data_IF_100174460973
#
_entry.id   IF_100174460973
#
_cell.length_a   1.000
_cell.length_b   1.000
_cell.length_c   1.000
_cell.angle_alpha   90.00
_cell.angle_beta   90.00
_cell.angle_gamma   90.00
#
_symmetry.space_group_name_H-M   'P 1'
#
loop_
_entity.id
_entity.type
_entity.pdbx_description
1 polymer ?
#
# COMPACT_ATOMS: atom_id res chain seq x y z
N UNK A 1 4.86 -9.49 17.44
CA UNK A 1 4.90 -8.90 16.09
C UNK A 1 6.31 -8.57 15.78
N UNK A 2 6.70 -9.33 14.50
CA UNK A 2 8.26 -10.25 14.13
C UNK A 2 8.56 -8.64 13.34
N UNK A 3 9.94 -8.70 12.91
CA UNK A 3 10.53 -7.26 12.69
C UNK A 3 10.38 -7.26 10.99
N UNK A 4 9.78 -8.34 10.16
CA UNK A 4 9.29 -8.45 8.83
C UNK A 4 8.12 -7.94 8.85
N UNK A 5 7.10 -8.11 9.51
CA UNK A 5 5.61 -7.45 9.81
C UNK A 5 5.75 -6.21 10.13
N UNK A 6 6.27 -5.69 11.07
CA UNK A 6 6.77 -4.32 11.17
C UNK A 6 7.13 -3.66 10.35
N UNK A 7 8.20 -4.10 9.54
CA UNK A 7 8.48 -3.08 8.42
C UNK A 7 7.36 -3.23 6.77
N UNK A 8 6.23 -4.26 6.84
CA UNK A 8 5.57 -4.56 6.02
C UNK A 8 4.47 -4.01 6.32
N UNK A 9 3.94 -3.84 7.55
CA UNK A 9 3.09 -2.63 8.38
C UNK A 9 3.38 -0.83 7.92
N UNK A 10 5.05 -0.67 7.86
CA UNK A 10 5.06 1.05 7.42
C UNK A 10 5.42 0.95 5.63
N UNK A 11 5.44 0.29 4.76
CA UNK A 11 5.66 0.01 3.98
C UNK A 11 3.63 0.29 3.19
N UNK A 12 3.08 -0.70 3.97
CA UNK A 12 1.28 -0.36 3.68
C UNK A 12 1.23 0.99 4.21
N UNK A 13 1.64 1.58 5.12
CA UNK A 13 1.18 2.93 5.62
C UNK A 13 1.91 3.93 4.65
N UNK A 14 2.94 3.66 4.35
CA UNK A 14 3.69 4.74 3.12
C UNK A 14 2.82 4.44 1.85
N UNK A 15 2.14 3.67 1.69
CA UNK A 15 2.23 3.23 0.01
C UNK A 15 0.16 3.23 -0.01
N UNK A 16 -0.28 3.50 1.44
CA UNK A 16 -1.20 4.19 1.06
C UNK A 16 -1.55 6.16 1.58
N UNK A 17 -0.46 5.99 1.99
CA UNK A 17 -0.82 7.77 1.96
C UNK A 17 -0.11 8.30 0.82
N UNK A 18 0.97 7.81 0.13
CA UNK A 18 1.01 7.64 -1.60
C UNK A 18 -0.53 7.87 -2.30
N UNK A 19 -0.82 6.72 -2.20
CA UNK A 19 -2.15 6.70 -3.51
C UNK A 19 -3.20 7.49 -2.79
N UNK A 20 -3.56 7.83 -1.74
CA UNK A 20 -4.49 8.95 -0.99
C UNK A 20 -4.21 10.89 -2.16
N UNK A 21 -2.63 10.97 -1.76
CA UNK A 21 -1.90 12.21 -2.63
C UNK A 21 -2.13 12.01 -4.09
N UNK A 22 -1.64 11.06 -4.46
CA UNK A 22 -1.88 10.93 -5.97
C UNK A 22 -3.05 10.84 -6.39
N UNK A 23 -3.96 10.06 -5.53
CA UNK A 23 -5.54 10.10 -6.17
C UNK A 23 -6.19 11.50 -5.84
N UNK A 24 -5.33 12.29 -4.90
CA UNK A 24 -6.04 13.83 -4.92
C UNK A 24 -5.22 14.48 -6.05
N UNK A 25 -4.29 14.51 -6.57
CA UNK A 25 -3.81 15.34 -7.35
C UNK A 25 -3.52 15.17 -8.56
N UNK A 26 -3.87 13.97 -9.27
CA UNK A 26 -4.10 13.51 -10.72
C UNK A 26 -5.38 12.48 -10.52
N UNK A 27 -6.04 12.22 -9.77
CA UNK A 27 -7.56 11.46 -9.91
C UNK A 27 -7.24 9.99 -9.63
N UNK A 28 -8.32 9.39 -9.46
CA UNK A 28 -8.22 8.16 -8.93
C UNK A 28 -7.82 6.63 -10.11
N UNK A 29 -8.74 7.15 -11.58
CA UNK A 29 -8.45 7.06 -12.46
C UNK A 29 -6.66 6.79 -13.39
N UNK A 30 -6.26 7.86 -12.63
CA UNK A 30 -4.70 8.37 -13.03
C UNK A 30 -3.83 6.82 -12.86
N UNK A 31 -3.11 6.33 -13.36
CA UNK A 31 -2.22 4.91 -14.34
C UNK A 31 -1.18 4.90 -12.99
N UNK A 32 -0.74 5.93 -12.62
CA UNK A 32 -0.27 5.94 -11.34
C UNK A 32 -0.98 5.81 -9.73
N UNK A 33 -2.15 6.44 -9.99
CA UNK A 33 -2.63 5.71 -8.82
C UNK A 33 -3.65 4.30 -8.85
N UNK A 34 -3.39 3.55 -9.61
CA UNK A 34 -3.91 2.33 -10.19
C UNK A 34 -2.89 1.59 -9.61
N UNK A 35 -1.36 1.81 -10.59
CA UNK A 35 -0.53 1.49 -9.53
C UNK A 35 -0.23 1.07 -8.37
N UNK A 36 -0.38 2.56 -7.74
CA UNK A 36 -0.32 2.59 -6.05
C UNK A 36 -1.65 1.55 -5.57
N UNK A 37 -2.65 1.50 -6.32
CA UNK A 37 -3.57 0.59 -5.33
C UNK A 37 -3.02 -0.83 -5.83
N UNK A 38 -3.01 -1.40 -6.68
CA UNK A 38 -2.57 -2.66 -6.76
C UNK A 38 -1.18 -3.11 -6.04
N UNK A 39 -0.17 -2.10 -5.75
CA UNK A 39 1.05 -2.14 -4.91
C UNK A 39 0.82 -2.63 -3.50
N UNK A 40 -0.49 -1.63 -3.07
CA UNK A 40 -1.19 -1.63 -1.61
C UNK A 40 -1.87 -2.55 -1.41
N UNK A 41 -2.46 -3.40 -2.43
CA UNK A 41 -3.37 -4.61 -2.40
C UNK A 41 -2.49 -5.64 -2.28
N UNK A 42 -1.43 -6.02 -2.83
CA UNK A 42 -0.12 -6.89 -2.77
C UNK A 42 0.51 -6.75 -1.19
N UNK A 43 0.68 -5.47 -0.57
CA UNK A 43 1.28 -5.49 0.55
C UNK A 43 0.42 -6.17 1.70
N UNK A 44 -1.07 -5.67 1.71
CA UNK A 44 -1.91 -6.52 2.28
C UNK A 44 -1.99 -8.04 2.08
N UNK A 45 -2.18 -8.40 1.00
CA UNK A 45 -2.13 -9.18 1.04
C UNK A 45 -1.14 -9.99 1.61
N UNK A 46 0.08 -9.77 1.42
CA UNK A 46 1.41 -10.36 2.11
C UNK A 46 1.65 -10.46 3.19
N UNK A 47 0.95 -9.39 4.02
CA UNK A 47 0.54 -9.22 5.52
C UNK A 47 -0.61 -10.22 5.97
N UNK A 48 -1.27 -10.21 5.57
CA UNK A 48 -2.39 -10.79 6.07
C UNK A 48 -2.10 -12.82 5.74
N UNK A 49 -1.42 -13.13 5.28
CA UNK A 49 -0.68 -14.39 4.25
C UNK A 49 0.43 -14.49 5.24
N UNK A 50 1.24 -13.77 5.85
CA UNK A 50 2.60 -14.49 6.48
C UNK A 50 2.63 -13.45 8.07
N UNK A 51 2.04 -12.69 8.45
CA UNK A 51 1.62 -12.00 9.87
C UNK A 51 0.62 -12.06 10.55
N UNK A 52 -0.24 -13.31 10.40
CA UNK A 52 -1.36 -13.88 11.49
C UNK A 52 -0.83 -14.01 12.55
#
# INVERSE_FOLDING_TARGET
>A
MCHFCRELRKKIHFTRKTLIETGIKKGLEHPETIKNSQILDGLIFMFQSKCK
#
